data_IF_936956051351
#
_entry.id   IF_936956051351
#
_cell.length_a   1.000
_cell.length_b   1.000
_cell.length_c   1.000
_cell.angle_alpha   90.00
_cell.angle_beta   90.00
_cell.angle_gamma   90.00
#
_symmetry.space_group_name_H-M   'P 1'
#
loop_
_entity.id
_entity.type
_entity.pdbx_description
1 polymer ?
#
# COMPACT_ATOMS: atom_id res chain seq x y z
N UNK A 1 -3.08 -11.69 16.45
CA UNK A 1 -2.49 -10.69 15.44
C UNK A 1 -3.30 -10.33 13.87
N UNK A 2 -3.46 -9.72 13.13
CA UNK A 2 -3.91 -9.67 12.36
C UNK A 2 -2.95 -9.42 11.24
N UNK A 3 -2.56 -9.69 10.47
CA UNK A 3 -1.81 -9.12 8.86
C UNK A 3 -2.63 -9.05 7.77
N UNK A 4 -2.81 -7.79 7.13
CA UNK A 4 -3.05 -7.13 5.96
C UNK A 4 -2.65 -7.29 4.66
N UNK A 5 -3.05 -8.00 3.56
CA UNK A 5 -2.30 -7.84 2.10
C UNK A 5 -2.95 -6.83 1.84
N UNK A 6 -1.52 -6.05 0.96
CA UNK A 6 -1.35 -4.86 0.04
C UNK A 6 -1.25 -5.36 -1.68
N UNK A 7 -2.02 -4.97 -1.99
CA UNK A 7 -1.83 -5.17 -3.58
C UNK A 7 -1.53 -3.85 -4.43
N UNK A 8 -0.89 -3.64 -5.42
CA UNK A 8 -0.91 -2.41 -6.11
C UNK A 8 -1.47 -3.11 -7.13
N UNK A 9 -2.99 -2.01 -7.20
CA UNK A 9 -3.89 -2.02 -8.39
C UNK A 9 -3.46 -1.07 -9.57
N UNK A 10 -3.08 0.27 -9.64
CA UNK A 10 -2.56 1.06 -10.20
C UNK A 10 -1.26 1.71 -10.17
N UNK A 11 -0.74 2.24 -11.51
CA UNK A 11 0.53 2.85 -11.88
C UNK A 11 0.73 3.99 -10.65
N UNK A 12 1.93 4.02 -10.18
CA UNK A 12 2.22 5.17 -9.55
C UNK A 12 2.72 6.37 -9.93
N UNK A 13 2.97 6.28 -11.46
CA UNK A 13 3.62 7.11 -12.25
C UNK A 13 3.34 8.62 -12.15
N UNK A 14 1.57 8.74 -12.33
CA UNK A 14 1.28 10.00 -11.74
C UNK A 14 0.49 10.67 -10.57
N UNK A 15 1.21 9.84 -9.89
CA UNK A 15 0.96 9.94 -8.24
C UNK A 15 2.03 10.74 -7.86
N UNK A 16 1.44 11.56 -6.87
CA UNK A 16 1.90 12.49 -5.93
C UNK A 16 3.14 12.06 -5.37
N UNK A 17 4.29 13.07 -5.30
CA UNK A 17 5.97 12.10 -4.21
C UNK A 17 5.07 11.81 -2.95
N UNK A 18 4.58 12.16 -2.46
CA UNK A 18 4.26 11.44 -0.83
C UNK A 18 3.40 10.22 -0.94
N UNK A 19 2.53 10.31 -2.53
CA UNK A 19 2.17 9.05 -2.49
C UNK A 19 3.10 7.50 -3.01
N UNK A 20 3.77 8.68 -3.86
CA UNK A 20 4.83 7.82 -4.27
C UNK A 20 5.85 7.20 -3.00
N UNK A 21 5.93 7.56 -2.32
CA UNK A 21 6.90 7.44 -1.26
C UNK A 21 6.09 6.37 -0.30
N UNK A 22 4.57 6.79 0.13
CA UNK A 22 3.87 6.02 1.00
C UNK A 22 4.06 4.03 0.24
N UNK A 23 3.99 4.04 -0.84
CA UNK A 23 3.99 2.71 -1.93
C UNK A 23 4.98 2.22 -1.76
N UNK A 24 5.89 2.47 -2.25
CA UNK A 24 7.48 2.66 -1.75
C UNK A 24 8.00 1.87 -0.15
N UNK A 25 7.20 2.53 0.81
CA UNK A 25 7.73 2.52 2.35
C UNK A 25 6.77 1.44 2.53
N UNK A 26 5.40 1.07 1.37
CA UNK A 26 5.16 -0.54 1.71
C UNK A 26 5.86 -1.38 1.27
N UNK A 27 6.69 -1.15 0.37
CA UNK A 27 7.37 -2.07 -0.47
C UNK A 27 6.75 -2.54 -1.81
N UNK A 28 5.67 -1.78 -2.10
CA UNK A 28 4.74 -2.10 -3.47
C UNK A 28 5.62 -1.15 -4.97
N UNK A 29 5.79 -1.52 -5.57
CA UNK A 29 6.72 -1.11 -7.01
C UNK A 29 6.30 -1.21 -8.14
N UNK A 30 5.44 -2.63 -8.07
CA UNK A 30 4.82 -2.91 -9.37
C UNK A 30 3.40 -3.46 -9.65
N UNK A 31 2.47 -2.82 -10.02
CA UNK A 31 1.32 -3.32 -10.33
C UNK A 31 1.03 -4.82 -10.27
N UNK A 32 0.40 -5.57 -9.37
CA UNK A 32 0.08 -6.82 -9.25
C UNK A 32 0.97 -7.49 -7.82
N UNK A 33 1.80 -6.42 -8.04
CA UNK A 33 2.61 -6.96 -6.39
C UNK A 33 1.94 -6.97 -5.28
N UNK A 34 1.97 -7.85 -4.71
CA UNK A 34 1.39 -8.15 -3.34
C UNK A 34 2.31 -8.15 -2.41
N UNK A 35 2.14 -7.35 -0.67
CA UNK A 35 3.21 -7.47 0.38
C UNK A 35 1.94 -7.73 1.48
N UNK A 36 2.69 -8.65 2.10
CA UNK A 36 2.01 -8.06 4.07
C UNK A 36 2.38 -7.46 5.03
N UNK A 37 1.63 -7.08 5.44
CA UNK A 37 1.93 -5.95 6.70
C UNK A 37 1.15 -6.11 7.99
N UNK A 38 1.61 -6.51 8.97
CA UNK A 38 0.75 -5.82 10.39
C UNK A 38 0.21 -4.96 10.51
N UNK A 39 -1.62 -5.13 10.79
CA UNK A 39 -2.49 -4.02 10.88
C UNK A 39 -1.88 -3.18 12.31
N UNK A 40 -1.52 -2.32 12.08
CA UNK A 40 -1.40 -1.30 13.58
C UNK A 40 -1.35 0.27 12.12
N UNK A 41 -1.55 1.13 13.50
CA UNK A 41 -1.76 2.08 12.89
C UNK A 41 -0.90 2.73 12.07
N UNK A 42 0.62 2.51 12.26
CA UNK A 42 1.43 3.19 11.07
C UNK A 42 1.03 2.58 9.76
N UNK A 43 0.68 1.37 9.57
CA UNK A 43 0.18 0.82 8.38
C UNK A 43 -0.68 1.04 7.92
N UNK A 44 -2.12 1.01 8.52
CA UNK A 44 -3.11 1.95 8.31
C UNK A 44 -2.82 3.65 7.53
N UNK A 45 -2.33 4.08 8.50
CA UNK A 45 -2.18 5.44 8.30
C UNK A 45 -1.36 5.34 6.52
N UNK A 46 -0.17 4.83 6.31
CA UNK A 46 -0.12 4.99 4.97
C UNK A 46 -1.06 4.33 4.03
N UNK A 47 -1.67 3.49 4.13
CA UNK A 47 -2.69 2.62 3.25
C UNK A 47 -3.41 3.74 3.18
N UNK A 48 -3.93 4.79 3.84
CA UNK A 48 -4.84 5.72 3.61
C UNK A 48 -4.32 6.81 2.56
N UNK A 49 -3.45 6.67 2.81
CA UNK A 49 -2.65 7.75 1.91
C UNK A 49 -2.59 7.53 0.42
N UNK A 50 -2.43 5.91 0.04
CA UNK A 50 -2.29 5.11 -0.98
C UNK A 50 -3.43 4.42 -1.29
N UNK A 51 -4.62 4.72 -0.84
CA UNK A 51 -6.20 4.16 -0.85
C UNK A 51 -6.40 3.79 -2.47
N UNK A 52 -6.07 5.02 -3.13
CA UNK A 52 -6.29 5.07 -4.59
C UNK A 52 -5.55 4.28 -5.57
N UNK A 53 -4.39 3.80 -4.96
CA UNK A 53 -3.64 2.81 -6.03
C UNK A 53 -3.78 1.58 -5.47
N UNK A 54 -3.50 1.31 -4.28
CA UNK A 54 -4.07 -0.18 -3.87
C UNK A 54 -5.27 -0.97 -3.37
N UNK A 55 -5.13 -1.99 -3.38
CA UNK A 55 -6.46 -2.63 -2.74
C UNK A 55 -6.08 -3.58 -1.13
N UNK A 56 -6.37 -3.77 -0.34
CA UNK A 56 -6.14 -3.94 0.73
C UNK A 56 -7.40 -5.17 1.24
N UNK A 57 -6.58 -6.85 1.68
CA UNK A 57 -7.22 -7.76 1.98
C UNK A 57 -6.73 -8.12 3.48
N UNK A 58 -7.99 -8.40 4.28
CA UNK A 58 -7.78 -8.51 5.70
C UNK A 58 -7.43 -10.14 5.74
N UNK A 59 -6.36 -10.39 6.61
CA UNK A 59 -6.88 -12.20 6.67
C UNK A 59 -7.55 -12.21 8.04
#
# INVERSE_FOLDING_TARGET
MTNIKITLVKSINKARESEKATVRALGLRKIGQTVEKADNEATRGMIKKAVNYVAVEEN
#
